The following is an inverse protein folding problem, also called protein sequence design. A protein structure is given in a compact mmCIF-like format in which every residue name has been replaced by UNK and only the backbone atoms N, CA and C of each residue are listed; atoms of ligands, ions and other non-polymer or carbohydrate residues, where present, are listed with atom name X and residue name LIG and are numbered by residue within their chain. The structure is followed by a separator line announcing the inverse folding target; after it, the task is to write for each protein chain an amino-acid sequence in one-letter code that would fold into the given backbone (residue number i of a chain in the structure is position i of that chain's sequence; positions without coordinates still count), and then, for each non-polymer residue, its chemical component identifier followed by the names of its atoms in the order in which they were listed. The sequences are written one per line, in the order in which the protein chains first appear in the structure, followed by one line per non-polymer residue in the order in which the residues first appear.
data_IF_598398471485
#
_entry.id   IF_598398471485
#
_cell.length_a   1.000
_cell.length_b   1.000
_cell.length_c   1.000
_cell.angle_alpha   90.00
_cell.angle_beta   90.00
_cell.angle_gamma   90.00
#
_symmetry.space_group_name_H-M   'P 1'
#
loop_
_entity.id
_entity.type
_entity.pdbx_description
1 polymer ?
#
# COMPACT_ATOMS: atom_id res chain seq x y z
N UNK A 1 4.85 11.52 3.72
CA UNK A 1 4.68 10.71 4.73
C UNK A 1 5.63 10.72 5.98
N UNK A 2 4.86 11.11 6.73
CA UNK A 2 5.48 11.51 8.62
C UNK A 2 4.95 10.22 9.44
N UNK A 3 4.61 9.63 9.12
CA UNK A 3 4.44 8.36 10.39
C UNK A 3 5.48 7.62 10.34
N UNK A 4 5.83 7.35 11.31
CA UNK A 4 7.10 6.90 12.00
C UNK A 4 7.22 4.73 11.48
N UNK A 5 8.05 4.37 11.29
CA UNK A 5 8.05 3.02 10.92
C UNK A 5 7.45 1.91 12.34
N UNK A 6 6.55 1.49 12.07
CA UNK A 6 5.70 0.80 12.79
C UNK A 6 6.49 -0.05 13.92
N UNK A 7 5.96 0.16 15.06
CA UNK A 7 6.57 -0.60 16.61
C UNK A 7 6.50 -1.67 16.66
N UNK A 8 5.01 -2.50 15.51
CA UNK A 8 4.87 -3.83 15.97
C UNK A 8 6.21 -4.56 14.93
N UNK A 9 7.00 -4.27 14.45
CA UNK A 9 7.97 -4.70 14.23
C UNK A 9 9.47 -4.81 14.70
N UNK A 10 10.76 -5.18 14.60
CA UNK A 10 11.73 -4.94 14.95
C UNK A 10 12.79 -5.90 13.86
N UNK A 11 13.53 -4.83 13.37
CA UNK A 11 14.90 -5.72 12.27
C UNK A 11 15.83 -6.52 12.71
N UNK A 12 15.92 -7.43 12.51
CA UNK A 12 17.42 -8.16 12.15
C UNK A 12 18.45 -7.86 11.87
N UNK A 13 19.48 -8.10 12.43
CA UNK A 13 20.98 -7.17 12.01
C UNK A 13 21.55 -8.71 11.65
N UNK A 14 22.27 -8.45 10.21
CA UNK A 14 22.21 -9.44 9.67
C UNK A 14 24.07 -9.05 9.28
N UNK A 15 25.04 -8.48 9.52
CA UNK A 15 26.46 -7.91 9.70
C UNK A 15 26.81 -9.33 9.58
N UNK A 16 26.57 -10.42 10.43
CA UNK A 16 27.30 -11.74 10.56
C UNK A 16 27.23 -12.64 9.54
N UNK A 17 25.81 -12.99 9.40
CA UNK A 17 25.55 -13.46 7.77
C UNK A 17 25.73 -12.90 6.62
N UNK A 18 25.90 -11.77 6.01
CA UNK A 18 26.47 -10.67 4.92
C UNK A 18 27.46 -11.45 4.36
N UNK A 19 27.51 -12.32 3.30
CA UNK A 19 28.57 -12.86 2.55
C UNK A 19 28.91 -12.39 1.34
N UNK A 20 28.16 -11.40 0.37
CA UNK A 20 28.93 -10.41 0.00
C UNK A 20 28.82 -9.13 -0.32
N UNK A 21 28.98 -8.49 -1.33
CA UNK A 21 29.30 -6.88 -1.24
C UNK A 21 28.22 -6.82 -2.61
N UNK A 22 26.45 -6.18 -2.46
CA UNK A 22 25.90 -6.23 -3.76
C UNK A 22 26.22 -5.03 -4.98
N UNK A 23 27.34 -4.25 -4.71
CA UNK A 23 27.75 -3.55 -5.73
C UNK A 23 28.75 -4.32 -6.74
N UNK A 24 29.22 -5.19 -6.47
CA UNK A 24 30.33 -5.80 -7.00
C UNK A 24 29.79 -7.13 -7.79
N UNK A 25 28.50 -7.06 -7.46
CA UNK A 25 27.18 -8.36 -8.50
C UNK A 25 27.26 -7.68 -9.86
N UNK A 26 26.74 -8.07 -10.86
CA UNK A 26 26.80 -8.79 -12.29
C UNK A 26 25.09 -7.79 -11.98
N UNK A 27 24.81 -7.12 -13.46
CA UNK A 27 23.36 -6.89 -13.82
C UNK A 27 22.53 -6.78 -14.06
N UNK A 28 22.45 -9.23 -13.72
CA UNK A 28 21.18 -9.79 -13.18
C UNK A 28 20.77 -9.47 -11.59
N UNK A 29 21.85 -8.90 -10.89
CA UNK A 29 21.03 -8.96 -9.60
C UNK A 29 21.39 -7.71 -8.72
N UNK A 30 22.40 -6.94 -9.57
CA UNK A 30 22.40 -5.72 -9.34
C UNK A 30 21.25 -4.29 -9.59
N UNK A 31 20.90 -3.35 -8.38
CA UNK A 31 20.06 -2.36 -8.88
C UNK A 31 21.29 -1.17 -8.88
N UNK A 32 20.38 -0.13 -9.92
CA UNK A 32 20.90 0.80 -10.97
C UNK A 32 20.49 1.98 -10.23
N UNK A 33 19.56 2.29 -9.49
CA UNK A 33 19.52 2.76 -8.39
C UNK A 33 19.13 2.49 -6.89
N UNK A 34 20.58 2.17 -6.13
CA UNK A 34 20.68 1.72 -4.65
C UNK A 34 20.87 2.77 -3.51
N UNK A 35 19.45 2.95 -3.00
CA UNK A 35 19.42 3.89 -1.91
C UNK A 35 19.28 3.87 -0.29
N UNK A 36 19.01 1.61 -0.49
CA UNK A 36 18.76 1.42 0.78
C UNK A 36 19.85 0.78 1.57
N UNK A 37 20.78 1.84 2.21
CA UNK A 37 21.86 1.33 3.13
C UNK A 37 21.70 1.67 5.08
N UNK A 38 21.70 0.84 5.74
CA UNK A 38 21.76 1.15 7.22
C UNK A 38 20.43 1.28 7.60
N UNK A 39 19.57 1.76 8.49
CA UNK A 39 18.34 1.64 8.87
C UNK A 39 17.41 2.49 7.53
N UNK A 40 16.55 1.47 7.26
CA UNK A 40 15.49 2.03 5.93
C UNK A 40 14.31 1.78 6.56
N UNK A 41 13.61 2.63 6.13
CA UNK A 41 11.52 2.12 6.63
C UNK A 41 11.06 1.26 4.82
N UNK A 42 10.59 0.97 4.92
CA UNK A 42 10.05 -0.10 3.58
C UNK A 42 8.22 -0.04 3.87
N UNK A 43 7.47 0.63 3.51
CA UNK A 43 6.02 0.58 3.58
C UNK A 43 5.66 0.86 5.25
N UNK A 44 6.62 1.39 6.31
CA UNK A 44 6.43 1.66 7.13
C UNK A 44 6.86 0.18 7.99
N UNK A 45 7.66 -0.66 7.52
CA UNK A 45 8.65 -1.86 8.18
C UNK A 45 10.02 -1.54 8.50
N UNK A 46 10.12 -1.80 9.61
CA UNK A 46 11.77 -0.94 9.52
C UNK A 46 12.69 -2.28 9.30
N UNK A 47 13.89 -2.15 8.67
CA UNK A 47 14.94 -3.21 8.53
C UNK A 47 16.22 -2.50 8.60
N UNK A 48 17.06 -3.50 8.74
CA UNK A 48 18.23 -3.02 8.62
C UNK A 48 19.39 -3.20 7.62
N UNK A 49 19.41 -2.64 7.12
CA UNK A 49 20.28 -2.83 5.77
C UNK A 49 21.96 -2.79 5.67
N UNK A 50 22.71 -3.52 5.47
CA UNK A 50 24.42 -3.57 5.65
C UNK A 50 24.61 -1.98 4.70
N UNK A 51 25.98 -1.66 5.18
CA UNK A 51 26.63 -0.19 5.16
C UNK A 51 27.38 -0.57 3.64
N UNK A 52 27.55 0.65 2.70
CA UNK A 52 28.08 0.54 1.58
C UNK A 52 29.72 0.21 1.43
N UNK A 53 30.31 0.11 2.66
CA UNK A 53 31.73 -0.50 2.30
C UNK A 53 32.33 -1.68 2.71
N UNK A 54 31.15 -2.43 2.85
CA UNK A 54 30.99 -3.61 3.60
C UNK A 54 30.15 -4.92 2.75
N UNK A 55 30.50 -6.16 3.23
CA UNK A 55 29.69 -7.09 2.80
C UNK A 55 27.81 -6.57 3.62
N UNK A 56 26.91 -6.28 2.56
CA UNK A 56 26.22 -5.37 2.92
C UNK A 56 24.52 -6.62 2.47
N UNK A 57 24.86 -7.44 1.70
CA UNK A 57 23.85 -8.47 1.62
C UNK A 57 23.97 -9.82 1.55
N UNK A 58 23.13 -11.06 1.82
CA UNK A 58 23.04 -12.62 1.61
C UNK A 58 23.15 -12.79 0.49
N UNK A 59 24.26 -13.59 -0.62
CA UNK A 59 23.78 -14.29 -1.42
C UNK A 59 24.15 -15.22 -1.52
N UNK A 60 22.49 -15.95 -2.28
CA UNK A 60 22.05 -17.21 -2.08
C UNK A 60 22.33 -18.27 -3.15
N UNK A 61 23.85 -18.66 -3.80
CA UNK A 61 24.45 -19.03 -4.96
C UNK A 61 24.84 -20.77 -4.99
N UNK A 62 23.89 -21.52 -4.19
CA UNK A 62 24.67 -22.67 -4.05
C UNK A 62 25.11 -23.16 -2.84
N UNK A 63 25.11 -22.27 -1.64
CA UNK A 63 25.38 -22.10 -0.11
C UNK A 63 23.88 -22.19 0.69
N UNK A 64 23.94 -22.82 1.88
CA UNK A 64 23.39 -22.40 3.44
C UNK A 64 23.95 -21.21 3.83
N UNK A 65 23.01 -20.48 4.08
CA UNK A 65 22.90 -19.33 5.09
C UNK A 65 22.27 -19.81 6.51
N UNK A 66 23.16 -20.03 7.60
CA UNK A 66 22.33 -19.75 9.01
C UNK A 66 22.61 -18.31 9.60
N UNK A 67 21.69 -18.15 10.14
CA UNK A 67 21.24 -16.73 10.66
C UNK A 67 20.56 -17.11 11.98
N UNK A 68 21.56 -17.15 13.27
CA UNK A 68 20.84 -16.96 14.53
C UNK A 68 19.80 -16.31 14.48
N UNK A 69 18.67 -16.53 15.01
CA UNK A 69 17.45 -15.76 15.96
C UNK A 69 17.32 -15.18 16.84
N UNK A 70 17.92 -16.14 18.04
CA UNK A 70 18.43 -15.31 19.18
C UNK A 70 17.37 -16.17 20.31
N UNK A 71 16.86 -17.18 19.65
CA UNK A 71 15.68 -17.72 20.51
C UNK A 71 14.02 -16.70 20.38
N UNK A 72 14.00 -16.29 19.34
CA UNK A 72 12.76 -14.92 18.82
C UNK A 72 11.70 -15.63 18.52
N UNK A 73 10.17 -15.06 19.74
CA UNK A 73 8.97 -15.16 18.83
C UNK A 73 8.54 -14.32 17.91
N UNK A 74 8.43 -14.99 17.03
CA UNK A 74 7.93 -14.23 15.17
C UNK A 74 6.28 -15.54 14.66
N UNK A 75 5.22 -14.30 14.95
CA UNK A 75 4.23 -15.15 13.49
C UNK A 75 4.74 -14.45 12.81
N UNK A 76 5.55 -13.31 12.08
CA UNK A 76 6.19 -13.31 10.30
C UNK A 76 7.42 -12.96 10.74
N UNK A 77 8.02 -13.75 9.06
CA UNK A 77 10.00 -12.91 9.06
C UNK A 77 9.42 -12.56 7.63
N UNK A 78 9.63 -11.12 7.79
CA UNK A 78 9.27 -10.30 6.55
C UNK A 78 10.78 -9.98 6.03
N UNK A 79 10.71 -11.10 4.79
CA UNK A 79 12.25 -10.41 3.88
C UNK A 79 12.21 -9.36 3.25
N UNK A 80 13.61 -8.71 2.83
CA UNK A 80 13.73 -7.87 1.65
C UNK A 80 14.77 -8.39 0.80
N UNK A 81 14.01 -9.20 -0.60
CA UNK A 81 15.00 -9.69 -1.42
C UNK A 81 14.66 -9.54 -2.50
N UNK A 82 15.52 -10.29 -3.69
CA UNK A 82 14.82 -10.34 -4.93
C UNK A 82 15.79 -11.71 -5.09
N UNK A 83 15.37 -12.25 -6.76
CA UNK A 83 16.25 -13.39 -7.36
C UNK A 83 16.67 -12.59 -8.68
N UNK A 84 17.49 -13.34 -9.42
CA UNK A 84 18.38 -13.08 -10.36
C UNK A 84 17.53 -13.21 -11.59
N UNK A 85 17.37 -11.96 -12.10
CA UNK A 85 16.75 -11.52 -13.50
C UNK A 85 17.28 -12.72 -14.56
N UNK A 86 16.16 -13.13 -15.43
CA UNK A 86 16.32 -13.51 -16.47
C UNK A 86 16.06 -13.49 -17.43
N UNK A 87 16.75 -12.61 -18.69
CA UNK A 87 16.53 -12.58 -19.96
C UNK A 87 15.71 -13.28 -20.45
N UNK A 88 15.07 -12.24 -21.36
CA UNK A 88 14.08 -13.44 -22.57
C UNK A 88 14.51 -14.48 -23.81
N UNK A 89 14.82 -15.49 -23.29
CA UNK A 89 15.00 -16.01 -24.57
C UNK A 89 13.60 -16.05 -25.63
N UNK A 90 14.17 -14.95 -26.88
CA UNK A 90 13.25 -15.28 -28.26
C UNK A 90 14.11 -16.22 -29.06
N UNK A 91 13.21 -17.04 -29.90
CA UNK A 91 13.46 -17.95 -30.91
C UNK A 91 14.36 -16.78 -31.69
N UNK A 92 15.36 -17.77 -32.04
CA UNK A 92 16.21 -16.81 -32.68
C UNK A 92 15.81 -16.35 -34.58
N UNK A 93 14.83 -16.76 -34.44
CA UNK A 93 14.15 -16.62 -36.17
C UNK A 93 13.06 -15.37 -35.83
N UNK A 94 13.06 -15.06 -34.39
CA UNK A 94 11.83 -13.81 -34.62
C UNK A 94 12.87 -12.33 -33.76
N UNK A 95 12.17 -11.40 -34.68
CA UNK A 95 12.59 -10.44 -34.51
C UNK A 95 11.99 -9.37 -33.38
N UNK A 96 13.58 -9.19 -32.78
CA UNK A 96 13.05 -8.02 -31.51
C UNK A 96 12.16 -7.16 -31.88
N UNK A 97 11.21 -6.85 -31.74
CA UNK A 97 10.20 -5.54 -32.42
C UNK A 97 10.13 -4.59 -31.27
N UNK A 98 10.70 -4.66 -30.10
CA UNK A 98 10.87 -3.80 -28.96
C UNK A 98 12.25 -3.14 -29.05
N UNK A 99 11.93 -1.82 -29.65
CA UNK A 99 13.12 -0.98 -30.45
C UNK A 99 14.00 -0.64 -28.93
N UNK A 100 15.07 0.56 -29.51
CA UNK A 100 15.96 0.62 -28.53
C UNK A 100 15.63 1.17 -27.21
N UNK A 101 14.80 1.13 -26.39
CA UNK A 101 15.01 1.34 -25.01
C UNK A 101 15.54 0.08 -24.42
N UNK A 102 15.48 -1.01 -24.66
CA UNK A 102 16.42 -1.93 -23.68
C UNK A 102 18.02 -2.45 -24.45
N UNK A 103 18.65 -1.74 -23.97
CA UNK A 103 20.17 -1.63 -24.13
C UNK A 103 21.25 -2.81 -23.04
N UNK A 104 19.71 -3.12 -22.07
CA UNK A 104 20.01 -4.36 -21.79
C UNK A 104 18.97 -4.99 -21.75
N UNK A 105 18.81 -6.60 -22.60
CA UNK A 105 17.74 -7.54 -22.96
C UNK A 105 16.23 -7.44 -22.26
N UNK A 106 15.39 -7.67 -22.78
CA UNK A 106 14.27 -7.18 -22.19
C UNK A 106 14.56 -8.63 -21.42
N UNK A 107 13.85 -8.52 -19.84
CA UNK A 107 13.59 -8.92 -18.81
C UNK A 107 12.07 -9.09 -18.12
N UNK A 108 11.35 -9.83 -18.88
CA UNK A 108 9.98 -9.95 -18.81
C UNK A 108 9.33 -10.14 -17.52
N UNK A 109 10.32 -11.05 -16.86
CA UNK A 109 9.95 -11.66 -15.51
C UNK A 109 8.57 -12.21 -15.47
N UNK A 110 8.27 -12.57 -16.32
CA UNK A 110 7.00 -13.52 -16.66
C UNK A 110 7.45 -14.80 -16.13
N UNK A 111 8.12 -15.84 -15.76
CA UNK A 111 9.14 -16.82 -15.14
C UNK A 111 8.20 -17.31 -14.23
N UNK A 112 7.83 -18.08 -14.10
CA UNK A 112 6.85 -18.54 -12.76
C UNK A 112 7.07 -19.72 -12.09
N UNK A 113 7.21 -19.89 -10.74
CA UNK A 113 6.57 -21.11 -9.80
C UNK A 113 7.75 -22.38 -9.66
N UNK A 114 9.45 -21.47 -10.21
CA UNK A 114 10.40 -22.18 -9.74
C UNK A 114 11.14 -22.42 -8.72
N UNK A 115 11.81 -23.39 -8.01
CA UNK A 115 12.24 -23.46 -6.65
C UNK A 115 13.26 -22.57 -6.30
N UNK A 116 13.71 -21.69 -6.01
CA UNK A 116 14.67 -20.64 -5.68
C UNK A 116 15.47 -20.75 -4.32
N UNK A 117 14.77 -21.08 -3.52
CA UNK A 117 15.31 -21.75 -2.15
C UNK A 117 14.66 -22.11 -1.12
N UNK A 118 14.71 -22.32 0.00
CA UNK A 118 14.07 -22.86 0.88
C UNK A 118 14.64 -22.23 2.45
N UNK A 119 13.45 -21.63 2.88
CA UNK A 119 13.83 -20.93 4.56
C UNK A 119 12.88 -21.63 5.56
N UNK A 120 14.26 -22.60 5.94
CA UNK A 120 13.70 -22.98 7.14
C UNK A 120 13.76 -22.39 8.73
N UNK A 121 12.54 -22.40 9.30
CA UNK A 121 12.49 -22.17 10.80
C UNK A 121 13.19 -23.60 11.91
N UNK A 122 14.32 -23.00 12.29
CA UNK A 122 14.67 -24.07 13.56
C UNK A 122 14.49 -23.54 14.54
N UNK A 123 13.80 -24.08 15.40
CA UNK A 123 12.71 -23.51 16.86
C UNK A 123 13.96 -24.19 17.93
N UNK A 124 13.52 -23.72 19.39
CA UNK A 124 14.17 -23.92 20.36
C UNK A 124 14.15 -25.52 21.04
N UNK A 125 12.69 -25.95 20.50
CA UNK A 125 12.54 -27.08 20.90
C UNK A 125 13.52 -28.31 19.94
N UNK A 126 14.21 -27.92 19.06
CA UNK A 126 15.21 -29.01 18.09
C UNK A 126 13.43 -29.39 16.69
N UNK A 127 12.51 -28.91 16.94
CA UNK A 127 11.54 -29.15 15.76
C UNK A 127 12.00 -27.93 14.60
N UNK A 128 11.77 -28.36 13.29
CA UNK A 128 11.91 -27.36 12.37
C UNK A 128 11.03 -27.31 11.59
N UNK A 129 10.41 -25.88 10.74
CA UNK A 129 9.63 -25.94 9.76
C UNK A 129 10.56 -25.23 8.44
N UNK A 130 10.10 -26.17 7.10
CA UNK A 130 10.62 -25.74 5.92
C UNK A 130 9.64 -24.80 5.17
N UNK A 131 10.23 -23.95 4.51
CA UNK A 131 8.73 -23.21 3.66
C UNK A 131 9.74 -23.01 2.42
N UNK A 132 9.07 -23.36 1.09
CA UNK A 132 9.63 -23.47 -0.19
C UNK A 132 9.46 -21.66 -0.53
N UNK A 133 10.15 -21.15 -1.50
CA UNK A 133 10.94 -19.64 -1.88
C UNK A 133 10.28 -20.24 -3.71
N UNK A 134 8.99 -19.54 -4.18
CA UNK A 134 9.01 -19.40 -5.58
C UNK A 134 9.36 -18.40 -6.19
N UNK A 135 9.61 -18.47 -7.50
CA UNK A 135 9.68 -17.12 -8.44
C UNK A 135 8.28 -17.06 -8.91
N UNK A 136 8.00 -15.50 -8.77
CA UNK A 136 7.37 -14.56 -8.83
C UNK A 136 5.43 -14.86 -8.00
N UNK A 137 6.02 -16.11 -7.01
CA UNK A 137 5.28 -15.81 -5.69
C UNK A 137 5.50 -14.91 -4.60
N UNK A 138 6.91 -15.88 -3.86
CA UNK A 138 7.22 -15.21 -2.67
C UNK A 138 8.28 -14.48 -3.15
N UNK A 139 9.09 -14.55 -4.08
CA UNK A 139 10.33 -13.68 -4.52
C UNK A 139 10.25 -13.26 -6.06
N UNK A 140 10.83 -12.06 -6.78
CA UNK A 140 10.42 -11.91 -7.89
C UNK A 140 12.19 -10.92 -8.01
N UNK A 141 12.43 -10.95 -9.88
CA UNK A 141 13.56 -10.29 -9.95
C UNK A 141 13.62 -8.94 -9.58
N UNK A 142 14.53 -8.35 -10.22
CA UNK A 142 14.66 -6.45 -9.67
C UNK A 142 14.05 -5.64 -10.92
N UNK A 143 14.18 -6.05 -12.15
CA UNK A 143 13.09 -5.91 -13.37
C UNK A 143 12.58 -6.44 -13.67
N UNK A 144 11.40 -6.10 -14.03
CA UNK A 144 9.90 -6.67 -14.77
C UNK A 144 9.28 -5.57 -15.43
N UNK A 145 8.53 -6.47 -16.34
CA UNK A 145 7.74 -6.09 -17.65
C UNK A 145 6.41 -6.03 -16.38
N UNK A 146 5.25 -4.80 -17.43
CA UNK A 146 4.08 -5.06 -16.48
C UNK A 146 3.62 -6.33 -16.32
N UNK A 147 2.86 -6.23 -15.89
CA UNK A 147 2.34 -7.69 -15.32
C UNK A 147 3.08 -8.60 -14.61
N UNK A 148 4.19 -8.37 -14.43
CA UNK A 148 5.06 -9.36 -14.08
C UNK A 148 5.65 -9.52 -12.41
N UNK A 149 4.48 -8.78 -11.30
CA UNK A 149 4.54 -8.32 -9.98
C UNK A 149 4.65 -10.35 -9.37
N UNK A 150 4.94 -10.21 -8.20
CA UNK A 150 5.12 -11.51 -7.70
C UNK A 150 3.78 -11.54 -6.99
N UNK A 151 3.03 -13.02 -6.96
CA UNK A 151 1.48 -13.08 -6.20
C UNK A 151 1.25 -12.91 -4.77
N UNK A 152 2.80 -13.33 -3.83
CA UNK A 152 2.42 -13.00 -2.40
C UNK A 152 3.63 -12.01 -2.05
N UNK A 153 4.20 -11.44 -2.74
CA UNK A 153 5.30 -10.26 -2.54
C UNK A 153 4.72 -9.13 -3.26
N UNK A 154 5.14 -7.90 -2.37
CA UNK A 154 5.02 -6.32 -3.02
C UNK A 154 6.18 -6.02 -3.20
N UNK A 155 6.14 -4.80 -4.00
CA UNK A 155 7.45 -4.17 -4.15
C UNK A 155 8.32 -2.75 -2.57
N UNK A 156 9.08 -2.84 -2.29
CA UNK A 156 9.42 -2.14 -1.36
C UNK A 156 8.87 -0.67 -1.60
N UNK A 157 8.83 0.08 -2.37
CA UNK A 157 8.03 0.91 -2.56
C UNK A 157 6.56 1.26 -2.26
N UNK A 158 5.91 2.17 -0.84
CA UNK A 158 4.90 2.10 -1.15
C UNK A 158 4.12 2.71 -2.03
N UNK A 159 2.34 2.31 -2.16
CA UNK A 159 1.66 3.01 -3.02
C UNK A 159 1.21 4.33 -2.50
N UNK A 160 0.82 5.10 -3.32
CA UNK A 160 0.90 6.36 -2.66
C UNK A 160 -0.75 7.17 -3.83
N UNK A 161 -1.39 7.89 -2.65
CA UNK A 161 -2.25 8.50 -3.40
C UNK A 161 -1.79 9.96 -4.05
N UNK A 162 -2.39 9.79 -5.01
CA UNK A 162 -1.73 11.15 -6.08
C UNK A 162 -3.45 12.00 -6.54
N UNK A 163 -2.82 13.16 -6.19
CA UNK A 163 -4.11 14.50 -6.57
C UNK A 163 -4.15 14.30 -8.34
N UNK A 164 -5.30 14.76 -8.70
CA UNK A 164 -4.93 15.42 -9.98
C UNK A 164 -4.30 16.41 -10.52
N UNK A 165 -4.34 16.59 -11.92
CA UNK A 165 -3.41 17.82 -12.18
C UNK A 165 -4.00 19.25 -11.56
N UNK A 166 -5.05 19.38 -11.33
CA UNK A 166 -5.92 20.45 -11.34
C UNK A 166 -5.92 20.70 -9.87
N UNK A 167 -6.29 19.48 -9.03
CA UNK A 167 -6.11 19.83 -7.06
C UNK A 167 -4.52 20.13 -7.14
N UNK A 168 -3.70 19.90 -7.64
CA UNK A 168 -2.10 19.89 -7.63
C UNK A 168 -2.07 21.43 -7.41
N UNK A 169 -2.04 21.87 -8.97
CA UNK A 169 -2.60 23.25 -9.05
C UNK A 169 -3.24 24.51 -8.11
N UNK A 170 -4.12 23.72 -7.98
CA UNK A 170 -4.85 24.61 -6.80
C UNK A 170 -4.28 24.84 -5.30
N UNK A 171 -3.86 23.57 -4.66
CA UNK A 171 -2.38 23.75 -3.84
C UNK A 171 -1.28 24.34 -4.44
N UNK A 172 -0.56 25.03 -5.31
CA UNK A 172 0.03 25.47 -5.54
C UNK A 172 1.79 24.57 -6.16
N UNK A 173 1.19 23.26 -6.47
CA UNK A 173 1.81 22.18 -6.22
C UNK A 173 2.13 21.98 -7.93
N UNK A 174 3.49 21.46 -7.99
CA UNK A 174 3.82 20.91 -9.02
C UNK A 174 2.70 19.45 -9.71
N UNK A 175 2.32 18.99 -10.43
CA UNK A 175 1.57 17.52 -10.72
C UNK A 175 2.72 16.26 -10.56
N UNK A 176 2.55 15.40 -9.56
CA UNK A 176 3.17 14.34 -9.57
C UNK A 176 2.75 13.45 -10.29
N UNK A 177 1.88 13.41 -11.35
CA UNK A 177 0.94 12.33 -12.12
C UNK A 177 0.77 13.19 -13.83
N UNK A 178 0.42 12.51 -14.54
CA UNK A 178 -0.15 12.76 -16.01
C UNK A 178 -1.88 13.00 -15.33
N UNK A 179 -2.59 13.86 -16.47
CA UNK A 179 -3.80 14.02 -16.60
C UNK A 179 -4.63 12.73 -16.19
N UNK A 180 -4.48 11.54 -17.19
CA UNK A 180 -5.02 10.12 -16.96
C UNK A 180 -4.85 9.26 -16.08
N UNK A 181 -3.46 9.55 -15.58
CA UNK A 181 -2.90 8.83 -13.89
C UNK A 181 -3.56 9.15 -12.78
N UNK A 182 -3.45 10.47 -12.96
CA UNK A 182 -4.35 11.55 -12.08
C UNK A 182 -5.67 11.06 -11.69
N UNK A 183 -6.25 10.82 -12.72
CA UNK A 183 -7.86 10.00 -12.42
C UNK A 183 -7.67 8.90 -12.04
N UNK A 184 -7.08 8.79 -12.02
CA UNK A 184 -7.12 7.42 -11.24
C UNK A 184 -6.76 7.41 -9.65
N UNK A 185 -6.18 8.96 -8.97
CA UNK A 185 -5.62 9.15 -8.27
C UNK A 185 -4.67 8.31 -6.95
N UNK A 186 -4.67 6.82 -7.24
CA UNK A 186 -3.83 6.09 -6.96
C UNK A 186 -2.20 5.21 -8.15
N UNK A 187 -1.04 5.49 -7.72
CA UNK A 187 0.20 4.79 -7.91
C UNK A 187 0.42 3.92 -6.68
N UNK A 188 0.30 2.21 -8.06
CA UNK A 188 0.34 1.17 -7.30
C UNK A 188 1.86 0.88 -6.59
N UNK A 189 2.90 1.87 -7.33
CA UNK A 189 3.99 1.66 -7.06
C UNK A 189 5.00 0.17 -7.48
N UNK A 190 4.02 0.14 -9.05
CA UNK A 190 4.01 -1.31 -9.60
C UNK A 190 4.46 -1.06 -11.17
N UNK A 191 5.34 0.30 -11.06
CA UNK A 191 5.76 0.45 -12.36
C UNK A 191 7.12 -0.51 -12.83
N UNK A 192 6.78 -0.77 -14.85
CA UNK A 192 7.77 -1.44 -15.23
C UNK A 192 9.05 -0.95 -15.75
N UNK A 193 9.47 0.20 -15.61
CA UNK A 193 10.85 0.83 -15.59
C UNK A 193 11.56 0.72 -14.01
N UNK A 194 10.18 0.92 -13.30
CA UNK A 194 11.50 0.83 -11.83
C UNK A 194 11.98 -0.31 -11.19
N UNK A 195 12.98 -0.20 -10.50
CA UNK A 195 13.66 -1.41 -10.04
C UNK A 195 13.02 -1.97 -8.33
N UNK A 196 12.84 -3.06 -8.45
CA UNK A 196 12.17 -3.50 -7.05
C UNK A 196 12.42 -4.52 -6.49
N UNK A 197 13.30 -3.81 -4.93
CA UNK A 197 13.21 -5.28 -3.88
C UNK A 197 11.62 -5.56 -3.77
N UNK A 198 11.93 -6.69 -3.49
CA UNK A 198 10.30 -7.81 -3.03
C UNK A 198 10.62 -7.72 -1.19
N UNK A 199 9.17 -7.44 -1.14
CA UNK A 199 8.66 -7.94 0.73
C UNK A 199 8.27 -8.61 0.83
N UNK A 200 8.48 -10.08 1.52
CA UNK A 200 7.86 -10.88 1.37
C UNK A 200 7.47 -11.34 2.86
N UNK A 201 6.17 -11.62 3.52
CA UNK A 201 6.12 -12.03 5.03
C UNK A 201 5.96 -13.40 4.71
N UNK A 202 7.11 -14.25 5.37
CA UNK A 202 7.40 -15.58 5.46
C UNK A 202 6.10 -15.78 6.50
N UNK A 203 5.10 -16.77 7.31
CA UNK A 203 4.50 -17.10 7.99
C UNK A 203 5.47 -17.79 8.87
N UNK A 204 5.50 -17.81 10.17
CA UNK A 204 6.14 -18.86 10.62
C UNK A 204 4.62 -20.02 11.15
N UNK A 205 4.68 -20.90 11.14
CA UNK A 205 3.99 -21.97 11.09
C UNK A 205 3.90 -22.43 12.81
N UNK A 206 4.30 -21.91 13.30
CA UNK A 206 4.72 -21.88 15.46
C UNK A 206 4.54 -21.09 15.92
N UNK A 207 4.01 -19.89 15.78
CA UNK A 207 4.42 -18.32 16.55
C UNK A 207 4.46 -18.27 17.32
N UNK A 208 4.30 -19.37 18.45
CA UNK A 208 4.43 -19.42 20.08
C UNK A 208 5.97 -20.39 20.34
N UNK A 209 6.40 -20.51 19.38
CA UNK A 209 7.79 -21.27 19.52
C UNK A 209 9.05 -20.13 19.09
N UNK A 210 9.68 -20.42 20.06
CA UNK A 210 10.87 -19.36 20.01
C UNK A 210 11.56 -19.97 18.53
N UNK A 211 11.94 -19.50 17.43
CA UNK A 211 13.34 -19.36 16.32
C UNK A 211 14.32 -19.24 16.94
N UNK A 212 14.74 -20.69 16.80
CA UNK A 212 16.61 -20.26 17.54
C UNK A 212 17.33 -19.83 15.98
N UNK A 213 17.53 -20.49 14.92
CA UNK A 213 17.91 -20.73 13.93
C UNK A 213 16.99 -20.05 12.53
N UNK A 214 17.32 -19.15 11.65
CA UNK A 214 16.86 -19.28 10.35
C UNK A 214 17.83 -19.77 9.20
N UNK A 215 17.86 -20.88 8.84
CA UNK A 215 18.32 -21.32 7.45
C UNK A 215 17.89 -21.34 6.42
N UNK A 216 18.72 -20.73 5.36
CA UNK A 216 18.51 -20.25 3.92
C UNK A 216 19.15 -20.51 2.93
N UNK A 217 18.41 -21.57 2.26
CA UNK A 217 19.27 -22.85 1.61
C UNK A 217 19.04 -22.41 -0.18
N UNK A 218 19.55 -22.04 -0.68
CA UNK A 218 19.83 -21.80 -2.32
C UNK A 218 19.13 -23.07 -3.09
N UNK A 219 19.02 -23.51 -4.17
CA UNK A 219 18.50 -23.99 -4.94
C UNK A 219 18.79 -23.95 -6.53
N UNK A 220 17.94 -23.63 -7.30
CA UNK A 220 18.43 -23.90 -8.82
C UNK A 220 19.20 -22.33 -9.09
N UNK A 221 19.05 -21.54 -8.05
CA UNK A 221 18.66 -20.22 -8.79
C UNK A 221 19.58 -18.96 -7.72
N UNK A 222 20.27 -18.08 -8.34
CA UNK A 222 20.94 -16.93 -7.88
C UNK A 222 19.61 -16.06 -6.94
N UNK A 223 19.94 -16.23 -5.74
CA UNK A 223 19.14 -15.05 -4.85
C UNK A 223 19.85 -13.94 -4.13
N UNK A 224 19.30 -12.72 -3.46
CA UNK A 224 19.76 -12.01 -2.38
C UNK A 224 18.99 -11.10 -1.65
N UNK A 225 19.55 -11.50 -0.22
CA UNK A 225 19.24 -11.04 0.72
C UNK A 225 19.76 -9.90 1.27
N UNK A 226 18.69 -8.99 1.40
CA UNK A 226 18.98 -7.47 1.61
C UNK A 226 18.90 -7.22 3.27
N UNK A 227 18.09 -7.51 3.65
CA UNK A 227 17.08 -7.48 4.93
C UNK A 227 16.37 -8.29 5.53
N UNK A 228 15.66 -8.44 6.88
CA UNK A 228 14.77 -8.77 7.76
C UNK A 228 14.59 -8.29 9.11
N UNK A 229 13.08 -8.48 9.12
CA UNK A 229 12.56 -7.88 10.16
C UNK A 229 11.23 -8.78 10.55
N UNK A 230 11.40 -9.13 11.94
CA UNK A 230 10.49 -10.15 12.67
C UNK A 230 9.20 -9.21 13.28
N UNK A 231 7.88 -9.67 13.11
CA UNK A 231 7.01 -9.38 13.65
C UNK A 231 6.35 -10.21 14.46
N UNK A 232 5.52 -9.87 15.56
CA UNK A 232 4.18 -11.01 16.15
C UNK A 232 2.99 -10.28 16.10
N UNK A 233 2.65 -9.23 14.77
CA UNK A 233 1.65 -9.54 14.36
C UNK A 233 0.55 -10.58 14.06
N UNK A 234 -0.70 -10.85 14.46
CA UNK A 234 -1.85 -11.76 14.35
C UNK A 234 -2.19 -11.94 12.34
N UNK A 235 -2.32 -10.89 12.11
CA UNK A 235 -2.68 -10.45 10.72
C UNK A 235 -1.94 -10.54 9.57
N UNK A 236 -2.27 -10.89 8.78
CA UNK A 236 -0.63 -10.62 7.59
C UNK A 236 -0.12 -9.42 7.32
N UNK A 237 0.86 -9.04 7.83
CA UNK A 237 1.56 -7.99 7.73
C UNK A 237 1.55 -7.20 6.92
N UNK A 238 1.46 -7.92 5.38
CA UNK A 238 2.01 -6.68 3.61
C UNK A 238 0.54 -7.15 3.27
N UNK A 239 -0.97 -7.07 3.85
CA UNK A 239 -2.54 -7.05 3.55
C UNK A 239 -2.81 -6.48 4.37
N UNK A 240 -3.69 -4.99 3.49
CA UNK A 240 -4.22 -4.42 4.29
C UNK A 240 -5.70 -4.79 4.28
N UNK A 241 -6.26 -4.45 5.48
CA UNK A 241 -7.97 -4.53 5.48
C UNK A 241 -8.71 -3.47 4.31
N UNK A 242 -10.06 -4.03 3.50
CA UNK A 242 -10.78 -3.36 3.01
C UNK A 242 -10.70 -2.04 3.19
N UNK A 243 -10.85 -1.20 2.75
CA UNK A 243 -11.13 0.23 3.03
C UNK A 243 -12.06 0.60 4.27
N UNK A 244 -12.01 1.06 4.89
CA UNK A 244 -12.69 1.54 6.27
C UNK A 244 -12.85 3.22 6.38
N UNK A 245 -13.35 3.87 6.96
CA UNK A 245 -14.13 5.13 7.42
C UNK A 245 -14.28 5.52 9.07
N UNK A 246 -13.65 6.65 8.91
CA UNK A 246 -13.84 7.50 10.47
C UNK A 246 -13.88 8.51 10.38
N UNK A 247 -14.80 9.23 11.17
CA UNK A 247 -14.52 10.70 11.65
C UNK A 247 -13.44 10.81 12.69
N UNK A 248 -12.74 12.22 12.86
CA UNK A 248 -11.88 12.15 13.67
C UNK A 248 -12.06 14.38 13.80
N UNK A 249 -12.33 14.61 15.43
CA UNK A 249 -12.03 15.78 15.60
C UNK A 249 -10.76 16.66 15.33
N UNK A 250 -10.22 17.39 14.81
CA UNK A 250 -9.23 18.02 14.98
C UNK A 250 -8.80 18.63 15.72
N UNK A 251 -7.18 18.51 16.17
CA UNK A 251 -6.51 19.20 17.54
C UNK A 251 -6.69 20.39 16.97
N UNK A 252 -6.58 21.64 17.98
CA UNK A 252 -6.91 23.16 17.81
C UNK A 252 -5.43 23.25 16.96
N UNK A 253 -6.01 23.95 15.93
CA UNK A 253 -5.04 24.99 15.04
C UNK A 253 -4.73 24.19 14.22
N UNK A 254 -4.95 22.87 13.85
CA UNK A 254 -5.17 22.14 12.50
C UNK A 254 -6.03 22.50 11.36
N UNK A 255 -5.56 23.27 10.74
CA UNK A 255 -6.56 23.49 9.15
C UNK A 255 -6.50 22.34 8.12
N UNK A 256 -7.43 22.95 7.40
CA UNK A 256 -7.81 22.15 6.21
C UNK A 256 -7.25 23.25 5.01
N UNK A 257 -6.84 22.19 4.20
CA UNK A 257 -6.17 22.99 2.79
C UNK A 257 -7.10 23.26 2.11
N UNK A 258 -6.17 24.47 1.00
CA UNK A 258 -7.66 25.06 0.17
C UNK A 258 -8.41 24.09 -0.43
N UNK A 259 -8.16 23.00 -0.83
CA UNK A 259 -9.15 21.59 -1.05
C UNK A 259 -10.48 21.15 0.19
N UNK A 260 -9.89 21.45 1.30
CA UNK A 260 -10.80 21.46 2.12
C UNK A 260 -10.21 19.95 2.95
N UNK A 261 -8.74 19.49 2.51
CA UNK A 261 -8.49 18.27 2.76
C UNK A 261 -7.34 18.43 4.07
N UNK A 262 -7.11 17.37 4.70
CA UNK A 262 -6.21 17.40 5.97
C UNK A 262 -4.48 16.87 5.12
N UNK A 263 -4.01 17.64 5.22
CA UNK A 263 -2.28 17.33 5.09
C UNK A 263 -1.57 16.30 5.96
N UNK A 264 -1.81 16.80 7.25
CA UNK A 264 -1.15 16.29 8.55
C UNK A 264 -2.36 15.25 9.23
N UNK A 265 -2.35 14.42 7.91
CA UNK A 265 -2.43 12.73 8.75
C UNK A 265 -1.35 11.57 8.38
N UNK A 266 -1.67 10.44 8.71
CA UNK A 266 -0.62 9.49 8.07
C UNK A 266 -1.23 8.10 8.98
N UNK A 267 -0.44 7.01 8.38
CA UNK A 267 -0.73 5.92 9.18
C UNK A 267 0.41 5.11 8.38
N UNK A 268 0.30 4.03 9.35
CA UNK A 268 1.70 2.95 9.47
C UNK A 268 1.12 1.60 8.62
N UNK A 269 1.31 0.67 8.36
CA UNK A 269 1.37 -0.64 7.62
C UNK A 269 -0.12 -0.51 6.57
N UNK A 270 -0.51 0.51 5.95
CA UNK A 270 -1.32 0.85 5.05
C UNK A 270 -1.48 2.37 4.40
N UNK A 271 -2.47 2.48 3.81
CA UNK A 271 -2.40 4.08 3.35
C UNK A 271 -4.14 5.15 3.50
N UNK A 272 -3.65 5.86 4.28
CA UNK A 272 -4.96 7.19 3.86
C UNK A 272 -5.23 7.31 2.90
N UNK A 273 -6.44 7.21 2.14
CA UNK A 273 -7.67 7.13 0.83
C UNK A 273 -7.41 8.39 0.81
N UNK A 274 -8.07 9.00 1.36
CA UNK A 274 -8.34 10.65 1.79
C UNK A 274 -8.75 10.91 2.81
N UNK A 275 -8.52 11.89 3.37
CA UNK A 275 -8.96 12.97 4.45
C UNK A 275 -9.53 14.22 4.31
N UNK A 276 -10.89 14.36 4.45
CA UNK A 276 -11.54 15.26 3.72
C UNK A 276 -12.06 16.52 5.06
N UNK A 277 -12.43 17.60 5.21
CA UNK A 277 -13.67 18.42 5.94
C UNK A 277 -14.89 17.45 6.48
N UNK A 278 -15.36 16.83 7.27
CA UNK A 278 -16.73 16.51 7.07
C UNK A 278 -17.98 17.37 6.74
N UNK A 279 -19.04 16.34 5.79
CA UNK A 279 -20.15 17.38 5.34
C UNK A 279 -21.24 17.84 6.64
N UNK A 280 -21.69 18.74 6.86
CA UNK A 280 -23.11 18.29 7.53
C UNK A 280 -24.10 19.32 7.52
N UNK A 281 -25.20 17.78 7.20
CA UNK A 281 -26.56 18.24 6.22
C UNK A 281 -27.83 18.77 7.53
N UNK A 282 -28.34 19.58 7.05
CA UNK A 282 -29.04 20.18 8.06
C UNK A 282 -30.54 19.01 7.94
N UNK A 283 -30.50 17.98 8.82
CA UNK A 283 -32.05 17.20 8.95
C UNK A 283 -33.03 17.70 8.74
N UNK A 284 -33.76 18.69 9.21
CA UNK A 284 -34.69 19.34 8.97
C UNK A 284 -35.19 19.66 7.58
N UNK A 285 -33.98 20.58 6.80
CA UNK A 285 -33.66 20.64 5.54
C UNK A 285 -34.17 19.99 4.67
N UNK A 286 -33.02 18.90 4.71
CA UNK A 286 -32.76 17.24 3.90
C UNK A 286 -34.05 16.28 3.77
N UNK A 287 -35.12 16.49 4.76
CA UNK A 287 -36.35 15.65 4.76
C UNK A 287 -37.78 16.63 4.88
N UNK A 288 -37.32 17.93 3.59
CA UNK A 288 -38.13 18.92 3.70
C UNK A 288 -38.60 18.95 2.56
N UNK A 289 -38.93 20.61 1.67
CA UNK A 289 -39.28 20.69 0.74
C UNK A 289 -38.50 21.22 -0.32
N UNK A 290 -37.60 21.50 0.76
CA UNK A 290 -35.93 22.30 -0.27
C UNK A 290 -35.53 21.16 -1.44
N UNK A 291 -35.75 22.13 -3.01
CA UNK A 291 -35.18 20.99 -3.92
C UNK A 291 -33.35 20.69 -3.62
N UNK A 292 -32.88 21.34 -3.43
CA UNK A 292 -31.41 21.92 -3.46
C UNK A 292 -30.91 22.14 -1.69
N UNK A 293 -30.52 20.98 -1.15
CA UNK A 293 -30.11 21.10 0.55
C UNK A 293 -28.44 20.70 0.23
N UNK A 294 -27.71 21.89 0.92
CA UNK A 294 -25.84 22.02 0.57
C UNK A 294 -25.60 21.34 1.93
N UNK A 295 -24.84 20.81 2.23
CA UNK A 295 -23.98 20.74 3.52
C UNK A 295 -22.80 21.46 3.57
N UNK A 296 -22.65 22.07 4.96
CA UNK A 296 -21.70 22.59 5.68
C UNK A 296 -20.00 21.73 5.71
N UNK A 297 -19.22 22.32 5.31
CA UNK A 297 -17.86 21.66 5.73
C UNK A 297 -17.55 22.06 7.31
N UNK A 298 -17.22 21.03 8.42
CA UNK A 298 -16.95 20.85 9.64
C UNK A 298 -15.56 21.68 9.68
N UNK A 299 -15.45 22.55 10.09
CA UNK A 299 -14.02 23.29 10.29
C UNK A 299 -13.55 22.39 11.11
N UNK A 300 -13.39 21.79 12.27
CA UNK A 300 -12.77 20.81 13.36
C UNK A 300 -13.03 19.56 13.25
N UNK A 301 -13.76 19.11 12.28
CA UNK A 301 -14.15 17.03 11.85
C UNK A 301 -13.75 16.80 10.44
N UNK A 302 -12.96 15.95 10.53
CA UNK A 302 -12.63 15.15 9.49
C UNK A 302 -13.37 13.99 9.43
N UNK A 303 -13.67 13.62 7.72
CA UNK A 303 -13.83 12.26 7.56
C UNK A 303 -12.94 11.88 6.50
N UNK A 304 -12.53 10.45 7.27
CA UNK A 304 -10.60 9.69 6.65
C UNK A 304 -11.69 8.16 6.17
N UNK A 305 -11.17 7.98 5.03
CA UNK A 305 -11.18 7.18 4.50
C UNK A 305 -9.31 6.13 4.24
N UNK A 306 -9.63 5.26 4.65
CA UNK A 306 -8.40 4.29 4.60
C UNK A 306 -8.11 2.77 4.72
N UNK A 307 -7.17 2.41 4.19
CA UNK A 307 -6.71 0.73 4.13
C UNK A 307 -5.69 0.38 5.02
N UNK A 308 -5.86 -0.13 6.15
CA UNK A 308 -4.37 -0.26 6.63
C UNK A 308 -4.84 -2.16 7.54
N UNK A 309 -3.25 -2.31 8.13
CA UNK A 309 -3.20 -3.76 9.29
C UNK A 309 -4.32 -3.11 10.18
N UNK A 310 -5.01 -4.09 10.64
CA UNK A 310 -6.06 -4.19 11.98
C UNK A 310 -5.17 -3.42 13.11
N UNK A 311 -3.57 -3.44 13.49
CA UNK A 311 -2.65 -2.95 14.35
C UNK A 311 -1.85 -1.89 13.86
N UNK A 312 -2.68 -1.47 12.78
CA UNK A 312 -1.88 0.11 12.02
C UNK A 312 -2.43 0.92 13.39
N UNK A 313 -1.35 2.20 13.48
CA UNK A 313 -1.70 3.46 14.12
C UNK A 313 -1.86 4.72 13.26
N UNK A 314 -2.94 5.33 13.40
CA UNK A 314 -2.89 7.14 12.96
C UNK A 314 -2.38 7.65 13.22
N UNK A 315 -2.05 8.56 12.52
CA UNK A 315 -0.82 9.93 13.07
C UNK A 315 -1.60 11.02 12.81
N UNK A 316 -1.66 12.14 13.44
CA UNK A 316 -2.03 13.41 13.39
C UNK A 316 -1.10 14.02 14.00
N UNK A 317 -0.81 14.87 13.12
CA UNK A 317 0.02 15.92 13.31
C UNK A 317 -0.77 17.24 13.87
N UNK A 318 -0.12 17.92 15.34
CA UNK A 318 -0.85 19.25 15.64
C UNK A 318 -0.20 20.10 15.43
N UNK A 319 -0.96 21.08 15.49
CA UNK A 319 -0.09 22.68 15.22
C UNK A 319 1.31 22.85 15.59
N UNK A 320 1.26 22.36 17.31
CA UNK A 320 2.47 22.42 18.06
C UNK A 320 3.30 21.40 17.18
N UNK A 321 2.90 20.54 16.47
CA UNK A 321 4.44 19.87 15.71
C UNK A 321 4.36 18.42 16.24
N UNK A 322 3.32 18.30 17.70
CA UNK A 322 3.42 17.09 18.21
C UNK A 322 2.69 15.99 17.68
N UNK A 323 2.65 14.48 17.49
CA UNK A 323 2.56 13.43 16.77
C UNK A 323 1.49 12.88 17.67
N UNK A 324 0.34 12.84 17.59
CA UNK A 324 -0.56 11.83 18.03
C UNK A 324 -0.82 11.19 17.35
N UNK A 325 -0.73 10.12 18.31
CA UNK A 325 -1.00 8.31 17.95
C UNK A 325 -1.98 7.54 18.20
N UNK A 326 -2.94 7.30 17.57
CA UNK A 326 -4.15 6.72 17.66
C UNK A 326 -4.08 4.64 17.37
N UNK A 327 -4.26 3.92 17.88
CA UNK A 327 -3.96 2.46 17.80
C UNK A 327 -5.47 2.20 17.30
N UNK A 328 -5.65 1.75 15.89
CA UNK A 328 -6.82 1.37 15.17
C UNK A 328 -7.27 0.51 16.06
N UNK A 329 -6.82 -0.81 16.90
CA UNK A 329 -7.47 -1.66 17.67
C UNK A 329 -8.33 -1.15 18.95
N UNK A 330 -8.00 0.33 19.38
CA UNK A 330 -8.46 0.83 20.37
C UNK A 330 -9.37 2.10 20.41
N UNK A 331 -9.65 2.57 18.72
CA UNK A 331 -10.24 4.06 18.53
C UNK A 331 -11.52 4.23 19.09
N UNK A 332 -12.56 2.73 19.26
CA UNK A 332 -13.67 3.07 19.77
C UNK A 332 -13.81 3.61 21.58
N UNK A 333 -12.68 3.39 21.90
CA UNK A 333 -12.92 3.70 23.62
C UNK A 333 -11.93 5.27 23.33
N UNK A 334 -11.61 6.32 22.44
CA UNK A 334 -10.83 7.56 22.99
C UNK A 334 -11.40 8.80 22.29
N UNK A 335 -12.93 8.24 22.09
CA UNK A 335 -14.38 9.64 22.00
C UNK A 335 -13.84 10.53 21.21
N UNK A 336 -12.53 10.88 20.09
CA UNK A 336 -11.93 11.64 19.30
C UNK A 336 -11.75 11.24 17.72
N UNK A 337 -12.70 9.65 18.09
CA UNK A 337 -12.35 9.04 16.29
C UNK A 337 -13.35 8.21 16.65
N UNK A 338 -14.54 8.06 15.55
CA UNK A 338 -15.69 7.68 15.54
C UNK A 338 -15.31 6.44 14.24
N UNK A 339 -15.72 5.29 14.45
CA UNK A 339 -15.33 4.63 13.38
C UNK A 339 -17.04 4.03 12.76
N UNK A 340 -16.92 4.45 11.53
CA UNK A 340 -18.64 4.33 10.96
C UNK A 340 -18.60 3.30 9.88
N UNK A 341 -19.57 2.01 11.39
CA UNK A 341 -19.36 0.79 10.36
C UNK A 341 -21.06 0.54 8.97
N UNK A 342 -20.80 0.78 8.13
CA UNK A 342 -22.04 0.42 6.81
C UNK A 342 -21.37 -0.06 5.79
N UNK A 343 -21.62 -1.54 5.71
CA UNK A 343 -21.20 -2.59 4.62
C UNK A 343 -22.07 -2.71 3.91
N UNK A 344 -23.55 -2.82 4.31
CA UNK A 344 -24.75 -3.14 3.62
C UNK A 344 -24.58 -2.72 2.49
N UNK A 345 -24.87 -3.78 1.19
CA UNK A 345 -24.71 -3.87 0.14
C UNK A 345 -26.69 -3.51 -0.29
N UNK A 346 -26.93 -2.13 -0.84
CA UNK A 346 -28.69 -1.65 -1.42
C UNK A 346 -28.42 -1.79 -2.63
N UNK A 347 -29.81 -2.08 -2.57
CA UNK A 347 -30.62 -2.13 -4.78
C UNK A 347 -31.33 -1.32 -3.68
N UNK A 348 -31.05 -0.54 -5.40
CA UNK A 348 -32.23 0.86 -5.25
C UNK A 348 -32.89 1.16 -6.41
N UNK A 349 -34.36 1.14 -6.49
CA UNK A 349 -35.24 1.13 -7.64
C UNK A 349 -35.37 2.67 -7.83
N UNK A 350 -35.73 3.41 -8.52
CA UNK A 350 -36.33 4.69 -9.39
C UNK A 350 -37.53 4.39 -9.90
N UNK A 351 -39.01 4.68 -9.21
CA UNK A 351 -39.97 3.95 -10.16
C UNK A 351 -40.81 6.05 -10.75
N UNK A 352 -41.70 6.13 -11.27
CA UNK A 352 -42.79 6.83 -11.61
C UNK A 352 -43.88 6.59 -10.93
N UNK A 353 -44.81 7.21 -10.90
CA UNK A 353 -46.26 7.26 -10.32
C UNK A 353 -46.94 5.73 -11.57
N UNK A 354 -46.50 5.29 -12.39
CA UNK A 354 -47.17 3.86 -12.54
C UNK A 354 -46.09 2.84 -13.04
N UNK A 355 -45.18 3.27 -11.44
CA UNK A 355 -44.29 1.84 -11.29
C UNK A 355 -43.51 1.40 -12.20
N UNK A 356 -43.25 2.23 -13.16
CA UNK A 356 -41.91 2.15 -14.19
C UNK A 356 -41.03 2.40 -13.98
N UNK A 357 -39.52 2.05 -13.95
CA UNK A 357 -38.36 1.82 -13.81
C UNK A 357 -37.88 3.62 -14.58
N UNK A 358 -37.32 4.27 -13.87
CA UNK A 358 -36.93 5.70 -14.67
C UNK A 358 -35.70 5.57 -14.18
N UNK A 359 -34.71 6.58 -15.46
CA UNK A 359 -33.40 6.71 -15.11
C UNK A 359 -33.48 8.01 -13.99
N UNK A 360 -32.75 8.58 -13.31
CA UNK A 360 -32.39 9.34 -12.16
C UNK A 360 -31.08 9.80 -11.86
N UNK A 361 -30.95 10.73 -11.39
CA UNK A 361 -30.07 11.18 -10.76
C UNK A 361 -30.36 11.47 -9.25
N UNK A 362 -29.27 10.62 -8.75
CA UNK A 362 -29.21 10.77 -6.80
C UNK A 362 -28.08 11.09 -6.41
N UNK A 363 -28.20 11.95 -5.59
CA UNK A 363 -26.78 11.65 -4.02
C UNK A 363 -27.55 11.00 -3.11
N UNK A 364 -26.78 10.22 -2.61
CA UNK A 364 -26.74 9.28 -1.31
C UNK A 364 -25.34 9.78 -0.40
N UNK A 365 -25.84 10.18 0.95
CA UNK A 365 -24.96 10.38 1.94
C UNK A 365 -25.03 9.30 3.75
N UNK A 366 -23.79 8.90 4.08
CA UNK A 366 -23.86 8.63 5.02
C UNK A 366 -24.08 9.54 6.13
N UNK A 367 -24.18 9.03 7.59
CA UNK A 367 -24.50 9.98 9.00
C UNK A 367 -23.22 10.65 9.02
N UNK A 368 -22.27 10.48 8.36
CA UNK A 368 -21.15 11.44 8.56
C UNK A 368 -21.06 12.46 7.46
N UNK A 369 -21.98 12.48 6.59
CA UNK A 369 -21.84 13.33 5.39
C UNK A 369 -21.98 13.16 4.65
N UNK A 370 -20.43 11.77 4.43
CA UNK A 370 -20.03 11.54 3.31
C UNK A 370 -20.68 10.93 2.14
N UNK A 371 -20.03 10.90 0.68
CA UNK A 371 -20.94 10.98 -0.41
C UNK A 371 -21.20 9.06 -0.30
N UNK A 372 -22.00 8.55 -0.65
CA UNK A 372 -22.40 7.25 -0.88
C UNK A 372 -22.72 6.99 -2.35
N UNK A 373 -21.60 6.43 -3.34
CA UNK A 373 -21.45 6.43 -4.76
C UNK A 373 -22.60 5.38 -4.75
N UNK A 374 -22.98 4.89 -6.01
CA UNK A 374 -23.73 3.26 -6.46
C UNK A 374 -22.33 3.20 -6.85
N UNK A 375 -22.38 1.61 -7.19
CA UNK A 375 -21.73 0.59 -7.48
C UNK A 375 -20.82 0.81 -8.60
N UNK A 376 -19.33 1.32 -9.42
CA UNK A 376 -18.78 1.60 -10.06
C UNK A 376 -18.93 2.79 -10.53
N UNK A 377 -18.74 4.20 -9.77
CA UNK A 377 -19.42 5.80 -10.11
C UNK A 377 -17.92 6.01 -9.20
N UNK A 378 -17.53 7.42 -9.47
CA UNK A 378 -16.39 7.61 -8.64
C UNK A 378 -17.11 8.09 -7.27
N UNK A 379 -15.59 7.65 -6.67
CA UNK A 379 -16.07 8.12 -4.80
C UNK A 379 -15.69 9.39 -4.61
N UNK A 380 -15.09 10.17 -5.68
CA UNK A 380 -14.59 11.84 -5.66
C UNK A 380 -14.43 12.30 -6.61
N UNK A 381 -15.97 12.47 -7.43
CA UNK A 381 -16.36 12.96 -8.50
C UNK A 381 -15.07 14.32 -8.94
N UNK A 382 -14.14 13.77 -10.09
CA UNK A 382 -13.54 15.25 -10.38
C UNK A 382 -14.43 16.58 -11.35
N UNK A 383 -14.85 17.34 -10.58
CA UNK A 383 -15.51 18.75 -11.01
C UNK A 383 -14.70 19.51 -11.94
N UNK A 384 -13.65 19.17 -12.30
CA UNK A 384 -12.70 20.26 -13.63
C UNK A 384 -12.78 19.91 -14.59
N UNK A 385 -13.19 20.92 -15.87
CA UNK A 385 -13.45 21.11 -16.81
C UNK A 385 -12.71 20.10 -17.42
N UNK A 386 -13.00 19.20 -18.71
CA UNK A 386 -12.35 18.35 -19.28
C UNK A 386 -11.12 17.26 -18.75
N UNK A 387 -11.34 17.38 -17.35
CA UNK A 387 -10.61 15.83 -16.91
C UNK A 387 -11.61 14.81 -16.37
N UNK A 388 -12.74 15.24 -15.99
CA UNK A 388 -14.06 13.92 -15.98
C UNK A 388 -14.94 13.94 -17.03
N UNK A 389 -14.99 12.57 -17.54
CA UNK A 389 -16.20 12.89 -19.32
C UNK A 389 -17.06 11.78 -18.80
N UNK A 390 -17.26 11.24 -17.32
CA UNK A 390 -18.05 10.37 -17.17
C UNK A 390 -19.38 10.89 -16.57
N UNK A 391 -20.83 9.60 -15.89
CA UNK A 391 -21.77 10.26 -16.09
C UNK A 391 -22.20 10.55 -14.82
N UNK A 392 -20.86 11.33 -13.99
CA UNK A 392 -21.29 12.00 -12.87
C UNK A 392 -21.22 13.67 -13.01
N UNK A 393 -21.95 14.14 -11.71
CA UNK A 393 -21.80 15.33 -11.58
C UNK A 393 -22.28 15.80 -10.41
N UNK A 394 -21.39 17.57 -10.03
CA UNK A 394 -21.02 17.90 -9.21
C UNK A 394 -22.30 19.47 -8.94
N UNK A 395 -22.80 19.61 -7.78
CA UNK A 395 -23.59 20.82 -8.00
C UNK A 395 -23.31 21.10 -6.45
N UNK A 396 -22.63 22.25 -6.02
CA UNK A 396 -21.89 22.67 -4.90
C UNK A 396 -21.05 21.76 -4.01
N UNK A 397 -21.42 21.20 -3.28
CA UNK A 397 -21.00 20.36 -2.11
C UNK A 397 -21.54 18.79 -2.45
N UNK A 398 -22.78 19.05 -3.36
CA UNK A 398 -23.62 17.67 -3.46
C UNK A 398 -22.46 16.87 -4.94
N UNK A 399 -22.37 15.71 -4.29
CA UNK A 399 -22.09 15.10 -5.38
C UNK A 399 -22.89 13.83 -6.12
N UNK A 400 -23.29 14.05 -7.27
CA UNK A 400 -24.60 12.51 -7.95
C UNK A 400 -23.46 12.12 -8.89
N UNK A 401 -24.32 11.02 -9.10
CA UNK A 401 -24.39 9.63 -10.01
C UNK A 401 -25.59 9.56 -10.79
N UNK A 402 -25.95 9.20 -12.25
CA UNK A 402 -26.45 8.97 -12.84
C UNK A 402 -27.06 7.44 -12.33
N UNK A 403 -28.17 7.12 -12.49
CA UNK A 403 -28.65 5.33 -12.66
C UNK A 403 -29.44 5.58 -13.88
N UNK A 404 -29.59 4.28 -14.18
CA UNK A 404 -30.41 3.46 -15.42
C UNK A 404 -31.25 3.03 -14.93
N UNK A 405 -32.42 3.52 -15.89
CA UNK A 405 -33.78 2.70 -15.80
C UNK A 405 -33.89 1.64 -16.33
N UNK A 406 -34.28 0.61 -16.40
CA UNK A 406 -34.11 -0.72 -16.71
C UNK A 406 -35.01 -0.53 -18.24
#
# INVERSE_FOLDING_TARGET
MFAPASPHFSSLPLDDAYNCDRATLDDSLRLREDDAFGSCSLRGIPFSFGGEAAKNAILLDGNQVGIPMGDRLASYLVFAHIVENRALQLPSDLADFRGRQHATGATPGNDLGDLVAEYQLHYADGSCASIPIRRRFAIQQPHIEWGASAFAAVPHRADTIVSTVAESLRLGRMPAASYGEGETRHNAARDEYAEHIWLYALPNPEPEKAIRELRCIAKAERALIYAISSTQVTAHPLRSRARQKLTVQLPAGVEFNALGELDEIDIDLGSVISARARQVYDRDAWFGEATNVQPQAAPDQAFIEFAAHPDAKLYLRAASGELLAHDLAALERTGRVETLESRRLLRIRVVDMQGREVAARVHFHGEAGEYLPPRGVHRRVNRNWFEDNYGEFVNGANQYAYILGS
#
